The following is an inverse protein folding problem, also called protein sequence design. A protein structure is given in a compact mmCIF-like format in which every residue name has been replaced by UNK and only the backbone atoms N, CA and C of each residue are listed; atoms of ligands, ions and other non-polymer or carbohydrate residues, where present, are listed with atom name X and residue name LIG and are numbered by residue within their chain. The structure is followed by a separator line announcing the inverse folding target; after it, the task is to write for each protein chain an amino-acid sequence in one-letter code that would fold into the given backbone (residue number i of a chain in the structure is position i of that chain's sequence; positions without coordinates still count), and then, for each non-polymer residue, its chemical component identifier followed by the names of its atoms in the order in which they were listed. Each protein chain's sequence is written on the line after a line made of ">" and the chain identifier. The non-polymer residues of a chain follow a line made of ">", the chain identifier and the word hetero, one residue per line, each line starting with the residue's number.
data_IF_459783795324
#
_entry.id   IF_459783795324
#
_cell.length_a   1.000
_cell.length_b   1.000
_cell.length_c   1.000
_cell.angle_alpha   90.00
_cell.angle_beta   90.00
_cell.angle_gamma   90.00
#
_symmetry.space_group_name_H-M   'P 1'
#
loop_
_entity.id
_entity.type
_entity.pdbx_description
1 polymer ?
#
# COMPACT_ATOMS: atom_id res chain seq x y z
N UNK A 1 38.17 51.69 -51.15
CA UNK A 1 37.23 52.55 -50.23
C UNK A 1 35.88 51.22 -50.52
N UNK A 2 35.63 50.93 -51.87
CA UNK A 2 34.86 49.64 -52.37
C UNK A 2 34.33 48.05 -51.30
N UNK A 3 35.63 47.57 -51.55
CA UNK A 3 36.00 46.72 -50.74
C UNK A 3 35.93 46.33 -49.63
N UNK A 4 35.66 46.92 -48.59
CA UNK A 4 35.39 47.48 -47.34
C UNK A 4 34.33 46.47 -47.37
N UNK A 5 32.80 47.22 -47.80
CA UNK A 5 31.50 47.38 -47.65
C UNK A 5 30.63 45.94 -47.89
N UNK A 6 31.69 45.11 -49.14
CA UNK A 6 31.28 44.06 -49.33
C UNK A 6 31.31 43.06 -48.66
N UNK A 7 32.22 43.15 -47.91
CA UNK A 7 32.65 42.22 -46.23
C UNK A 7 31.66 41.71 -45.18
N UNK A 8 30.94 43.17 -45.05
CA UNK A 8 29.87 43.76 -44.11
C UNK A 8 28.34 42.62 -44.39
N UNK A 9 28.16 42.95 -45.81
CA UNK A 9 27.05 42.36 -46.21
C UNK A 9 26.87 40.73 -46.33
N UNK A 10 28.03 40.23 -46.38
CA UNK A 10 28.33 39.34 -46.43
C UNK A 10 28.07 38.59 -45.06
N UNK A 11 28.70 39.26 -44.06
CA UNK A 11 28.04 38.63 -42.62
C UNK A 11 27.05 38.78 -41.94
N UNK A 12 25.97 39.96 -42.93
CA UNK A 12 24.53 40.09 -41.94
C UNK A 12 23.33 39.03 -42.62
N UNK A 13 24.05 38.33 -43.79
CA UNK A 13 23.34 37.48 -44.59
C UNK A 13 23.34 36.34 -43.74
N UNK A 14 24.46 35.72 -43.61
CA UNK A 14 25.04 34.27 -42.57
C UNK A 14 24.17 34.45 -41.66
N UNK A 15 24.04 35.67 -40.52
CA UNK A 15 23.42 35.89 -39.09
C UNK A 15 21.93 35.56 -39.48
N UNK A 16 21.21 35.95 -40.57
CA UNK A 16 20.05 36.15 -40.54
C UNK A 16 19.40 34.80 -40.80
N UNK A 17 20.38 34.01 -41.33
CA UNK A 17 20.00 32.23 -41.80
C UNK A 17 20.14 31.39 -40.50
N UNK A 18 20.84 31.50 -39.33
CA UNK A 18 21.49 31.05 -38.10
C UNK A 18 20.33 31.22 -37.42
N UNK A 19 20.03 32.40 -37.04
CA UNK A 19 19.25 32.75 -36.15
C UNK A 19 17.58 31.45 -36.09
N UNK A 20 16.91 31.57 -37.27
CA UNK A 20 15.57 31.44 -37.88
C UNK A 20 15.88 29.90 -37.84
N UNK A 21 17.14 29.12 -37.81
CA UNK A 21 17.08 27.54 -37.82
C UNK A 21 17.25 27.28 -36.46
N UNK A 22 18.23 27.93 -35.40
CA UNK A 22 18.10 27.22 -34.06
C UNK A 22 16.91 27.72 -33.30
N UNK A 23 16.15 28.63 -33.54
CA UNK A 23 15.03 29.28 -32.85
C UNK A 23 13.56 28.29 -33.24
N UNK A 24 13.72 27.43 -34.52
CA UNK A 24 12.59 26.53 -35.31
C UNK A 24 13.51 25.09 -34.54
N UNK A 25 14.54 24.64 -34.32
CA UNK A 25 14.98 23.67 -33.40
C UNK A 25 14.52 23.79 -32.64
N UNK A 26 14.69 24.84 -31.52
CA UNK A 26 14.02 25.23 -30.36
C UNK A 26 12.45 25.16 -30.34
N UNK A 27 11.57 25.35 -31.21
CA UNK A 27 10.60 25.10 -31.27
C UNK A 27 10.33 23.83 -32.02
N UNK A 28 10.88 23.14 -32.64
CA UNK A 28 10.36 21.92 -32.70
C UNK A 28 10.71 20.82 -31.52
N UNK A 29 11.65 21.21 -30.51
CA UNK A 29 12.30 20.58 -29.81
C UNK A 29 11.35 20.99 -28.47
N UNK A 30 10.78 22.45 -27.91
CA UNK A 30 9.52 22.73 -27.42
C UNK A 30 8.57 22.05 -27.57
N UNK A 31 7.90 22.06 -29.36
CA UNK A 31 6.72 21.39 -29.72
C UNK A 31 6.68 19.38 -29.47
N UNK A 32 7.98 18.78 -29.45
CA UNK A 32 8.11 17.27 -29.08
C UNK A 32 7.68 17.34 -27.62
N UNK A 33 8.49 18.35 -26.82
CA UNK A 33 8.84 18.18 -25.49
C UNK A 33 7.45 18.68 -24.94
N UNK A 34 6.45 19.26 -25.45
CA UNK A 34 5.29 19.55 -24.68
C UNK A 34 3.96 19.38 -25.93
N UNK A 35 3.96 18.53 -26.53
CA UNK A 35 3.25 17.83 -27.27
C UNK A 35 3.22 16.53 -27.24
N UNK A 36 1.39 15.78 -27.38
CA UNK A 36 1.16 14.32 -26.53
C UNK A 36 1.86 13.57 -28.02
N UNK A 37 2.16 14.21 -29.09
CA UNK A 37 3.09 13.20 -29.90
C UNK A 37 4.34 12.78 -29.61
N UNK A 38 4.89 13.60 -28.27
CA UNK A 38 6.22 13.08 -27.85
C UNK A 38 6.38 12.13 -26.90
N UNK A 39 4.92 11.56 -26.08
CA UNK A 39 4.91 10.60 -25.16
C UNK A 39 5.44 9.18 -25.56
N UNK A 40 5.20 8.65 -26.84
CA UNK A 40 5.93 7.66 -27.36
C UNK A 40 7.34 7.04 -27.03
N UNK A 41 8.33 8.40 -27.49
CA UNK A 41 9.57 8.53 -27.38
C UNK A 41 9.65 8.70 -25.81
N UNK A 42 9.28 9.42 -25.43
CA UNK A 42 9.88 9.76 -23.97
C UNK A 42 9.49 8.33 -22.82
N UNK A 43 8.36 7.68 -23.21
CA UNK A 43 7.81 6.30 -22.71
C UNK A 43 9.13 5.21 -23.17
N UNK A 44 9.64 5.27 -23.88
CA UNK A 44 10.38 4.29 -24.69
C UNK A 44 11.52 4.63 -24.29
N UNK A 45 12.03 6.04 -24.17
CA UNK A 45 13.83 6.73 -23.84
C UNK A 45 13.62 6.01 -22.22
N UNK A 46 12.47 6.81 -21.64
CA UNK A 46 12.36 5.99 -19.74
C UNK A 46 12.45 4.33 -19.88
N UNK A 47 12.18 3.54 -20.29
CA UNK A 47 11.93 2.05 -19.92
C UNK A 47 13.34 2.07 -20.47
N UNK A 48 14.09 2.46 -21.64
CA UNK A 48 15.36 2.16 -21.88
C UNK A 48 16.13 2.37 -20.62
N UNK A 49 16.27 3.82 -20.15
CA UNK A 49 17.06 4.29 -19.18
C UNK A 49 16.47 3.39 -17.50
N UNK A 50 15.38 2.65 -17.55
CA UNK A 50 15.53 1.84 -16.33
C UNK A 50 15.91 0.40 -17.21
N UNK A 51 16.13 -0.22 -18.45
CA UNK A 51 17.09 -1.11 -18.57
C UNK A 51 18.53 -1.11 -18.11
N UNK A 52 19.00 0.24 -18.59
CA UNK A 52 20.41 0.48 -17.90
C UNK A 52 20.82 0.58 -16.48
N UNK A 53 19.58 0.81 -15.64
CA UNK A 53 19.94 1.35 -14.34
C UNK A 53 20.15 2.49 -14.21
N UNK A 54 19.81 3.36 -14.88
CA UNK A 54 19.28 4.76 -14.75
C UNK A 54 18.27 5.23 -14.25
N UNK A 55 18.55 5.20 -12.93
CA UNK A 55 16.95 5.15 -12.21
C UNK A 55 16.48 6.30 -12.39
N UNK A 56 17.32 8.09 -12.31
CA UNK A 56 16.91 8.94 -12.11
C UNK A 56 16.51 9.82 -13.17
N UNK A 57 17.04 9.17 -14.36
CA UNK A 57 16.77 9.72 -15.30
C UNK A 57 15.22 9.03 -16.01
N UNK A 58 15.36 7.95 -15.88
CA UNK A 58 13.95 7.22 -15.95
C UNK A 58 12.82 7.89 -15.22
N UNK A 59 12.77 8.14 -13.92
CA UNK A 59 11.96 8.34 -13.18
C UNK A 59 11.50 9.76 -13.67
N UNK A 60 12.85 10.86 -13.67
CA UNK A 60 12.36 12.00 -14.61
C UNK A 60 11.32 12.36 -15.86
N UNK A 61 11.51 10.75 -16.83
CA UNK A 61 11.02 10.69 -17.94
C UNK A 61 9.57 10.36 -17.79
N UNK A 62 10.09 9.02 -16.69
CA UNK A 62 8.22 8.54 -16.50
C UNK A 62 7.63 9.87 -15.74
N UNK A 63 7.84 10.55 -14.74
CA UNK A 63 7.23 11.68 -14.47
C UNK A 63 6.52 12.57 -14.90
N UNK A 64 7.26 12.93 -16.38
CA UNK A 64 7.34 14.24 -17.42
C UNK A 64 5.70 13.61 -17.98
N UNK A 65 6.04 12.17 -19.00
CA UNK A 65 4.73 11.35 -19.66
C UNK A 65 3.78 11.49 -18.52
N UNK A 66 3.79 11.17 -17.37
CA UNK A 66 2.45 11.00 -16.18
C UNK A 66 2.06 12.71 -16.32
N UNK A 67 2.64 13.67 -16.14
CA UNK A 67 1.64 14.25 -16.09
C UNK A 67 1.17 15.40 -17.28
N UNK A 68 2.08 14.45 -18.74
CA UNK A 68 1.18 14.71 -19.98
C UNK A 68 -0.13 14.31 -19.98
N UNK A 69 0.31 12.67 -19.20
CA UNK A 69 -1.15 12.16 -20.06
C UNK A 69 -1.99 12.09 -18.24
N UNK A 70 -1.48 12.84 -17.18
CA UNK A 70 -2.71 13.30 -16.54
C UNK A 70 -3.68 14.56 -16.86
N UNK A 71 -3.60 15.03 -17.96
CA UNK A 71 -4.51 16.25 -18.95
C UNK A 71 -5.57 15.92 -20.11
N UNK A 72 -4.41 14.52 -19.98
CA UNK A 72 -5.72 13.66 -21.35
C UNK A 72 -6.58 12.26 -21.12
N UNK A 73 -5.94 11.42 -19.85
CA UNK A 73 -6.64 10.18 -19.81
C UNK A 73 -5.36 9.85 -18.37
N UNK A 74 -6.60 9.96 -17.10
CA UNK A 74 -6.01 9.26 -15.89
C UNK A 74 -4.43 8.27 -16.10
N UNK A 75 -3.69 8.17 -15.96
CA UNK A 75 -2.32 7.04 -16.08
C UNK A 75 -1.84 6.84 -14.65
N UNK A 76 -2.38 6.27 -14.23
CA UNK A 76 -2.00 5.68 -12.42
C UNK A 76 -1.05 4.78 -13.19
N UNK A 77 -0.45 4.12 -14.48
CA UNK A 77 0.48 2.99 -15.05
C UNK A 77 1.63 4.08 -14.92
N UNK A 78 1.67 4.98 -15.69
CA UNK A 78 3.18 5.85 -15.26
C UNK A 78 3.30 6.54 -13.93
N UNK A 79 2.42 7.44 -13.34
CA UNK A 79 2.61 7.26 -12.13
C UNK A 79 3.71 6.75 -11.12
N UNK A 80 3.29 4.96 -11.13
CA UNK A 80 3.58 3.55 -10.45
C UNK A 80 5.15 3.50 -11.40
N UNK A 81 5.45 3.88 -12.67
CA UNK A 81 6.64 3.38 -13.30
C UNK A 81 7.49 4.71 -12.64
N UNK A 82 6.90 5.64 -12.75
CA UNK A 82 7.66 7.16 -12.10
C UNK A 82 7.98 6.73 -10.25
N UNK A 83 7.38 6.05 -9.80
CA UNK A 83 7.51 5.88 -8.31
C UNK A 83 8.36 4.81 -8.13
N UNK A 84 8.71 3.88 -8.92
CA UNK A 84 9.16 2.82 -8.90
C UNK A 84 10.51 2.86 -9.12
N UNK A 85 10.50 3.58 -10.32
CA UNK A 85 12.10 4.71 -11.12
C UNK A 85 12.73 5.57 -9.69
N UNK A 86 12.03 6.39 -8.68
CA UNK A 86 12.28 7.02 -7.92
C UNK A 86 12.81 6.14 -6.69
N UNK A 87 12.25 5.14 -6.16
CA UNK A 87 12.09 4.32 -5.04
C UNK A 87 13.73 3.77 -5.66
N UNK A 88 13.75 2.99 -7.06
CA UNK A 88 15.17 2.62 -7.01
C UNK A 88 16.30 3.41 -7.39
N UNK A 89 16.24 4.71 -7.24
CA UNK A 89 17.04 5.96 -6.79
C UNK A 89 16.98 6.33 -5.33
N UNK A 90 16.63 5.56 -4.80
CA UNK A 90 16.47 6.22 -3.22
C UNK A 90 15.77 7.45 -2.93
N UNK A 91 14.97 7.71 -3.98
CA UNK A 91 14.19 9.06 -3.58
C UNK A 91 12.88 8.79 -2.68
N UNK A 92 13.05 7.85 -1.73
CA UNK A 92 11.64 7.63 -1.19
C UNK A 92 10.46 9.01 -1.34
N UNK A 93 11.06 10.05 -0.91
CA UNK A 93 9.55 11.13 -0.76
C UNK A 93 8.53 11.03 -2.18
N UNK A 94 9.50 11.35 -3.34
CA UNK A 94 9.02 11.22 -4.26
C UNK A 94 8.52 10.08 -4.76
N UNK A 95 8.97 9.04 -4.73
CA UNK A 95 8.19 7.68 -4.73
C UNK A 95 7.34 7.44 -4.44
N UNK A 96 6.37 7.83 -2.69
CA UNK A 96 5.64 7.68 -2.32
C UNK A 96 4.72 8.55 -2.81
N UNK A 97 4.61 10.28 -3.03
CA UNK A 97 4.07 10.68 -3.66
C UNK A 97 3.43 10.11 -4.72
N UNK A 98 4.80 9.81 -6.27
CA UNK A 98 4.02 8.39 -6.81
C UNK A 98 3.64 7.75 -7.29
N UNK A 99 3.73 6.95 -6.15
CA UNK A 99 2.62 6.04 -5.63
C UNK A 99 1.13 6.45 -5.19
N UNK A 100 1.09 7.37 -4.49
CA UNK A 100 -0.14 7.97 -4.22
C UNK A 100 -0.94 8.59 -5.38
N UNK A 101 -0.43 9.10 -6.64
CA UNK A 101 -0.97 9.53 -7.50
C UNK A 101 -1.34 8.16 -8.39
N UNK A 102 -0.59 6.98 -7.96
CA UNK A 102 -0.44 5.60 -8.81
C UNK A 102 -1.76 5.22 -8.08
N UNK A 103 -2.37 5.63 -6.89
CA UNK A 103 -3.56 5.05 -6.07
C UNK A 103 -2.98 3.40 -5.74
N UNK A 104 -1.54 3.23 -5.50
CA UNK A 104 -0.97 1.88 -5.40
C UNK A 104 -0.65 1.77 -3.74
N UNK A 105 -1.39 2.23 -2.95
CA UNK A 105 -1.79 1.86 -1.47
C UNK A 105 -0.82 0.91 -0.58
N UNK A 106 -0.79 -0.24 -1.24
CA UNK A 106 -0.10 -1.13 -0.61
C UNK A 106 1.21 -0.54 -0.56
N UNK A 107 1.75 0.01 -1.95
CA UNK A 107 3.37 0.33 -2.15
C UNK A 107 3.34 1.66 -1.33
N UNK A 108 2.13 2.86 -0.98
CA UNK A 108 2.62 3.59 -0.26
C UNK A 108 2.99 3.57 1.14
N UNK A 109 1.88 2.27 1.80
CA UNK A 109 2.00 2.15 3.09
C UNK A 109 3.68 1.09 3.40
N UNK A 110 3.64 0.37 2.20
CA UNK A 110 5.25 -0.24 2.48
C UNK A 110 6.01 1.35 2.47
N UNK A 111 6.43 1.55 1.76
CA UNK A 111 7.45 2.81 2.01
C UNK A 111 7.16 3.64 2.96
N UNK A 112 6.39 4.27 3.73
CA UNK A 112 5.56 4.66 5.52
C UNK A 112 6.12 4.02 6.13
N UNK A 113 6.13 2.42 6.18
CA UNK A 113 6.96 1.64 6.69
C UNK A 113 8.35 1.80 6.90
N UNK A 114 9.12 1.47 5.95
CA UNK A 114 10.43 1.55 5.44
C UNK A 114 11.24 3.27 6.46
N UNK A 115 9.98 4.50 5.74
CA UNK A 115 10.47 5.46 6.54
C UNK A 115 10.70 5.59 7.84
N UNK A 116 10.00 4.51 8.57
CA UNK A 116 9.50 4.62 10.46
C UNK A 116 8.44 5.16 10.97
N UNK A 117 7.81 5.46 9.54
CA UNK A 117 6.32 6.22 9.64
C UNK A 117 4.71 5.04 10.05
N UNK A 118 5.10 4.35 11.04
CA UNK A 118 4.30 3.34 11.26
C UNK A 118 3.29 3.55 11.44
N UNK A 119 2.94 4.63 12.18
CA UNK A 119 1.12 4.99 12.39
C UNK A 119 0.83 5.10 11.22
N UNK A 120 1.39 6.42 10.31
CA UNK A 120 0.54 6.47 8.94
C UNK A 120 0.23 5.81 8.45
N UNK A 121 1.21 4.74 8.38
CA UNK A 121 0.93 3.78 7.25
C UNK A 121 -0.19 2.88 7.77
N UNK A 122 -0.47 1.99 8.94
CA UNK A 122 -1.34 1.39 9.99
C UNK A 122 -2.46 2.34 9.38
N UNK A 123 -2.97 3.58 9.69
CA UNK A 123 -4.11 4.03 9.61
C UNK A 123 -4.59 4.15 8.16
N UNK A 124 -3.28 4.44 7.24
CA UNK A 124 -3.72 3.98 5.60
C UNK A 124 -4.28 2.84 4.98
N UNK A 125 -3.60 1.98 5.99
CA UNK A 125 -4.30 0.69 5.66
C UNK A 125 -5.74 0.03 5.96
N UNK A 126 -5.88 0.99 7.01
CA UNK A 126 -7.13 0.43 7.67
C UNK A 126 -8.33 1.47 7.12
N UNK A 127 -7.97 3.17 6.72
CA UNK A 127 -8.61 3.86 5.85
C UNK A 127 -9.11 2.95 3.96
N UNK A 128 -8.05 2.72 3.60
CA UNK A 128 -8.20 2.23 1.87
C UNK A 128 -8.34 0.27 2.36
N UNK A 129 -9.30 0.36 3.41
CA UNK A 129 -9.86 -1.34 3.23
C UNK A 129 -8.87 -2.26 3.24
N UNK A 130 -7.03 -2.32 3.46
CA UNK A 130 -6.22 -3.15 2.95
C UNK A 130 -6.09 -4.30 3.78
N UNK A 131 -6.98 -5.20 4.16
CA UNK A 131 -7.22 -6.04 5.44
C UNK A 131 -5.82 -7.20 5.17
N UNK A 132 -5.50 -7.55 3.94
CA UNK A 132 -4.14 -8.55 3.90
C UNK A 132 -2.68 -7.81 4.63
N UNK A 133 -2.98 -6.64 4.01
CA UNK A 133 -1.47 -5.68 4.54
C UNK A 133 -1.83 -5.51 6.03
N UNK A 134 -2.05 -4.89 6.88
CA UNK A 134 -2.30 -4.70 8.31
C UNK A 134 -2.69 -6.05 9.04
N UNK A 135 -2.86 -7.38 8.39
CA UNK A 135 -2.67 -8.69 9.17
C UNK A 135 -1.34 -9.26 8.91
N UNK A 136 -0.62 -9.33 8.07
CA UNK A 136 0.82 -9.58 7.83
C UNK A 136 1.84 -8.24 8.90
N UNK A 137 1.46 -7.27 8.75
CA UNK A 137 2.09 -6.15 9.82
C UNK A 137 1.60 -6.80 11.18
N UNK A 138 0.60 -7.10 11.90
CA UNK A 138 0.29 -7.56 13.37
C UNK A 138 0.61 -9.08 13.47
N UNK A 139 0.72 -9.83 12.21
CA UNK A 139 1.46 -11.07 11.98
C UNK A 139 3.06 -10.66 12.51
N UNK A 140 3.95 -10.10 11.87
CA UNK A 140 5.21 -9.48 11.88
C UNK A 140 5.66 -8.57 13.57
N UNK A 141 4.83 -7.71 14.52
CA UNK A 141 4.55 -7.73 15.94
C UNK A 141 3.94 -8.16 16.42
N UNK A 142 4.17 -9.62 16.44
CA UNK A 142 3.32 -10.45 17.15
C UNK A 142 2.05 -9.83 18.12
N UNK A 143 1.21 -9.51 17.57
CA UNK A 143 0.05 -8.97 17.49
C UNK A 143 -0.89 -10.22 17.16
N UNK A 144 -1.00 -11.55 17.68
CA UNK A 144 -1.74 -12.31 17.09
C UNK A 144 -3.26 -12.42 16.82
N UNK A 145 -3.70 -11.82 18.41
CA UNK A 145 -4.83 -11.66 18.22
C UNK A 145 -5.34 -10.92 16.74
N UNK A 146 -4.75 -9.59 16.82
CA UNK A 146 -5.41 -8.46 15.95
C UNK A 146 -5.35 -9.14 14.30
N UNK A 147 -4.13 -10.08 14.63
CA UNK A 147 -3.78 -10.45 12.93
C UNK A 147 -4.88 -12.02 12.45
N UNK A 148 -5.41 -12.54 14.02
CA UNK A 148 -6.19 -13.83 13.66
C UNK A 148 -7.89 -12.99 13.32
N UNK A 149 -8.38 -11.88 14.29
CA UNK A 149 -9.69 -11.45 13.94
C UNK A 149 -9.71 -10.71 12.44
N UNK A 150 -8.53 -10.27 12.13
CA UNK A 150 -8.65 -9.54 10.44
C UNK A 150 -8.29 -10.88 9.67
N UNK A 151 -7.99 -11.92 9.57
CA UNK A 151 -7.90 -13.69 8.91
C UNK A 151 -9.20 -13.63 8.89
N UNK A 152 -9.90 -13.83 10.09
CA UNK A 152 -11.23 -14.18 10.37
C UNK A 152 -12.22 -13.60 9.68
N UNK A 153 -11.99 -12.60 9.48
CA UNK A 153 -13.60 -11.32 9.43
C UNK A 153 -13.33 -10.87 7.75
N UNK A 154 -12.34 -10.21 8.25
CA UNK A 154 -12.27 -9.55 6.29
C UNK A 154 -11.37 -10.86 5.54
N UNK A 155 -10.84 -11.62 5.53
CA UNK A 155 -9.95 -12.32 4.73
C UNK A 155 -10.76 -13.72 5.02
N UNK A 156 -11.45 -14.12 5.50
CA UNK A 156 -12.84 -15.27 5.65
C UNK A 156 -11.69 -16.85 5.92
N UNK A 157 -10.46 -16.72 6.18
CA UNK A 157 -9.49 -17.94 6.21
C UNK A 157 -9.54 -18.17 7.80
N UNK A 158 -10.43 -18.51 8.34
CA UNK A 158 -10.65 -19.32 9.13
C UNK A 158 -9.49 -20.25 9.90
N UNK A 159 -8.73 -21.28 8.86
CA UNK A 159 -7.84 -22.15 9.68
C UNK A 159 -6.26 -20.92 9.53
N UNK A 160 -6.37 -20.24 9.25
CA UNK A 160 -5.56 -19.11 9.62
C UNK A 160 -5.22 -18.41 10.36
N UNK A 161 -6.41 -17.96 10.96
CA UNK A 161 -7.19 -17.03 12.13
C UNK A 161 -7.31 -18.11 13.49
N UNK A 162 -7.71 -19.43 13.49
CA UNK A 162 -7.51 -20.73 14.37
C UNK A 162 -5.65 -20.25 14.95
N UNK A 163 -4.88 -20.79 13.72
CA UNK A 163 -3.47 -20.87 14.26
C UNK A 163 -2.79 -19.54 14.94
N UNK A 164 -3.40 -18.33 14.40
CA UNK A 164 -3.42 -17.54 15.09
C UNK A 164 -3.30 -16.73 16.54
N UNK A 165 -4.75 -17.39 16.62
CA UNK A 165 -5.24 -17.17 18.65
C UNK A 165 -4.94 -18.37 19.46
N UNK A 166 -4.74 -19.27 18.63
CA UNK A 166 -3.32 -20.81 19.28
C UNK A 166 -2.21 -19.86 20.18
N UNK A 167 -1.75 -19.18 18.57
CA UNK A 167 -0.09 -18.59 19.20
C UNK A 167 -0.18 -17.79 20.16
N UNK A 168 -1.12 -16.63 20.17
CA UNK A 168 -1.60 -15.37 20.99
C UNK A 168 -1.58 -15.80 22.08
N UNK A 169 -2.41 -17.12 22.48
CA UNK A 169 -3.04 -17.98 24.03
C UNK A 169 -1.26 -18.60 24.51
N UNK A 170 -0.47 -18.60 23.44
CA UNK A 170 0.78 -19.49 24.29
C UNK A 170 1.61 -18.27 24.35
N UNK A 171 1.77 -16.66 24.15
CA UNK A 171 2.36 -15.94 24.81
C UNK A 171 1.98 -15.92 26.42
N UNK A 172 3.51 -16.34 26.79
CA UNK A 172 3.89 -15.78 28.39
C UNK A 172 3.08 -14.73 29.14
N UNK A 173 3.00 -13.91 28.27
CA UNK A 173 2.85 -12.58 29.23
C UNK A 173 1.72 -11.98 29.15
N UNK A 174 0.43 -12.83 28.25
CA UNK A 174 -1.13 -12.39 27.62
C UNK A 174 -1.42 -11.93 29.01
N UNK A 175 -1.74 -10.99 28.87
CA UNK A 175 -2.45 -10.38 30.28
C UNK A 175 -4.38 -10.94 30.44
N UNK A 176 -4.91 -11.49 31.66
CA UNK A 176 -6.46 -11.93 32.02
C UNK A 176 -7.10 -11.59 31.08
N UNK A 177 -7.43 -10.56 30.93
CA UNK A 177 -8.38 -10.30 29.89
C UNK A 177 -8.44 -10.57 28.26
N UNK A 178 -7.20 -10.43 28.12
CA UNK A 178 -6.71 -10.86 26.55
C UNK A 178 -6.94 -12.39 26.66
N UNK A 179 -6.43 -13.34 27.50
CA UNK A 179 -6.22 -14.29 27.68
C UNK A 179 -8.05 -15.13 27.79
N UNK A 180 -9.23 -14.43 28.04
CA UNK A 180 -10.56 -14.50 28.02
C UNK A 180 -11.00 -14.39 26.46
N UNK A 181 -10.59 -13.16 25.86
CA UNK A 181 -10.86 -12.52 24.77
C UNK A 181 -10.62 -14.02 23.48
N UNK A 182 -9.17 -14.26 23.77
CA UNK A 182 -8.59 -15.59 22.77
C UNK A 182 -9.08 -16.42 23.30
N UNK A 183 -9.86 -17.23 24.43
CA UNK A 183 -10.68 -18.03 24.22
C UNK A 183 -11.82 -18.02 23.87
N UNK A 184 -12.56 -17.01 23.39
CA UNK A 184 -13.91 -16.30 23.21
C UNK A 184 -13.37 -16.42 21.55
N UNK A 185 -12.46 -15.85 20.88
CA UNK A 185 -12.23 -15.93 19.76
C UNK A 185 -11.82 -17.25 19.36
N UNK A 186 -11.24 -18.50 19.77
CA UNK A 186 -10.46 -19.72 19.83
C UNK A 186 -11.96 -20.55 19.73
N UNK A 187 -13.37 -20.17 20.47
CA UNK A 187 -14.45 -21.17 20.62
C UNK A 187 -15.60 -20.46 19.03
N UNK A 188 -15.28 -19.21 19.11
CA UNK A 188 -16.00 -18.91 17.75
C UNK A 188 -15.60 -19.41 16.18
N UNK A 189 -14.51 -19.33 16.25
CA UNK A 189 -13.58 -19.75 15.02
C UNK A 189 -13.49 -21.20 14.96
N UNK A 190 -13.63 -22.06 16.01
CA UNK A 190 -13.61 -23.63 16.36
C UNK A 190 -15.06 -24.01 15.62
N UNK A 191 -16.18 -23.03 15.93
CA UNK A 191 -17.80 -23.35 15.59
C UNK A 191 -17.31 -23.40 14.10
N UNK A 192 -17.18 -22.45 13.47
CA UNK A 192 -17.07 -21.79 12.12
C UNK A 192 -16.72 -23.04 11.55
N UNK A 193 -15.50 -24.00 12.06
CA UNK A 193 -14.84 -24.69 11.61
C UNK A 193 -15.34 -25.98 11.67
N UNK A 194 -16.53 -26.26 12.30
CA UNK A 194 -17.55 -27.22 12.53
C UNK A 194 -16.41 -27.94 13.78
N UNK A 195 -16.04 -27.64 14.59
CA UNK A 195 -15.05 -28.59 15.92
C UNK A 195 -15.65 -28.09 16.93
N UNK A 196 -16.97 -28.46 17.08
CA UNK A 196 -18.16 -27.93 17.95
C UNK A 196 -17.27 -28.71 19.40
N UNK A 197 -16.92 -29.60 19.51
CA UNK A 197 -15.86 -30.21 21.34
C UNK A 197 -14.94 -29.33 21.56
N UNK A 198 -14.25 -28.56 20.89
CA UNK A 198 -13.01 -28.04 21.05
C UNK A 198 -13.92 -26.63 21.22
N UNK A 199 -14.76 -26.21 20.05
CA UNK A 199 -15.19 -24.59 20.63
C UNK A 199 -16.00 -24.44 21.72
N UNK A 200 -16.80 -25.61 22.32
CA UNK A 200 -17.33 -25.84 23.78
C UNK A 200 -15.77 -25.58 25.02
N UNK A 201 -15.16 -26.75 24.93
CA UNK A 201 -14.07 -26.50 25.31
C UNK A 201 -13.27 -25.22 25.15
N UNK A 202 -13.03 -24.09 24.73
CA UNK A 202 -12.79 -22.81 24.33
C UNK A 202 -13.64 -22.17 25.66
N UNK A 203 -14.83 -22.31 25.37
CA UNK A 203 -16.28 -21.35 25.41
C UNK A 203 -15.61 -21.49 27.38
N UNK A 204 -15.89 -22.75 28.05
CA UNK A 204 -16.09 -23.30 29.21
C UNK A 204 -14.85 -22.48 30.21
N UNK A 205 -13.81 -22.82 29.39
CA UNK A 205 -12.59 -22.40 29.62
C UNK A 205 -12.59 -20.69 29.80
N UNK A 206 -12.92 -20.37 29.15
CA UNK A 206 -13.26 -18.63 29.08
C UNK A 206 -13.71 -18.05 30.25
N UNK A 207 -15.08 -18.70 30.43
CA UNK A 207 -16.32 -18.91 31.81
C UNK A 207 -15.47 -19.21 32.95
N UNK A 208 -14.26 -20.20 33.04
CA UNK A 208 -13.89 -20.58 34.67
C UNK A 208 -13.09 -19.28 34.39
N UNK A 209 -12.10 -18.96 33.51
CA UNK A 209 -11.35 -17.52 34.01
C UNK A 209 -11.94 -16.26 34.06
N UNK A 210 -13.41 -16.06 33.85
CA UNK A 210 -14.37 -14.81 33.74
C UNK A 210 -14.90 -15.03 35.58
N UNK A 211 -14.89 -16.15 36.05
CA UNK A 211 -15.64 -16.14 37.67
C UNK A 211 -14.11 -15.98 38.38
N UNK A 212 -12.86 -16.48 37.99
CA UNK A 212 -12.27 -16.30 38.93
C UNK A 212 -11.13 -14.78 38.91
N UNK A 213 -11.99 -13.51 37.87
CA UNK A 213 -11.36 -12.07 37.92
C UNK A 213 -12.36 -12.17 39.14
N UNK A 214 -11.60 -10.88 39.81
CA UNK A 214 -11.58 -10.29 41.08
C UNK A 214 -12.38 -9.02 41.05
N UNK A 215 -12.60 -8.36 39.89
CA UNK A 215 -13.43 -7.50 38.96
C UNK A 215 -14.10 -7.31 38.01
N UNK A 216 -15.46 -6.77 38.06
CA UNK A 216 -16.10 -6.91 37.19
C UNK A 216 -15.50 -7.13 35.66
N UNK A 217 -16.29 -7.93 34.90
CA UNK A 217 -15.95 -7.89 33.38
C UNK A 217 -16.25 -6.33 32.29
N UNK A 218 -15.89 -5.53 32.94
CA UNK A 218 -16.40 -4.12 32.27
C UNK A 218 -15.52 -4.04 30.91
N UNK A 219 -14.61 -4.77 30.02
CA UNK A 219 -14.39 -4.99 28.76
C UNK A 219 -16.13 -5.13 27.73
N UNK A 220 -16.26 -4.14 27.16
CA UNK A 220 -17.27 -4.14 25.88
C UNK A 220 -17.09 -4.98 25.03
N UNK A 221 -15.83 -5.25 24.61
CA UNK A 221 -15.47 -6.53 23.91
C UNK A 221 -15.43 -7.86 23.66
N UNK A 222 -15.25 -8.10 25.18
CA UNK A 222 -15.27 -9.36 25.65
C UNK A 222 -16.99 -10.33 26.06
N UNK A 223 -17.57 -9.04 26.56
CA UNK A 223 -19.00 -8.73 26.50
C UNK A 223 -19.46 -9.06 25.59
N UNK A 224 -19.15 -8.28 24.48
CA UNK A 224 -19.85 -8.28 23.04
C UNK A 224 -19.28 -9.90 22.41
N UNK A 225 -18.59 -10.38 22.87
CA UNK A 225 -17.49 -11.50 21.96
C UNK A 225 -18.49 -12.95 22.80
N UNK A 226 -18.53 -12.72 24.55
CA UNK A 226 -18.97 -14.02 25.10
C UNK A 226 -20.42 -14.35 24.34
N UNK A 227 -21.56 -12.66 24.51
CA UNK A 227 -23.26 -12.85 24.04
C UNK A 227 -22.92 -13.43 22.37
N UNK A 228 -22.32 -13.02 21.80
CA UNK A 228 -22.35 -13.70 20.16
C UNK A 228 -21.85 -15.17 19.93
N UNK A 229 -20.41 -16.12 21.14
CA UNK A 229 -20.63 -17.19 21.07
C UNK A 229 -21.81 -17.54 21.97
N UNK A 230 -22.26 -17.29 22.66
CA UNK A 230 -24.03 -17.84 23.53
C UNK A 230 -24.98 -17.74 22.47
N UNK A 231 -25.17 -16.88 21.52
CA UNK A 231 -26.06 -17.06 20.23
C UNK A 231 -25.71 -18.10 19.71
N UNK A 232 -24.16 -18.11 19.09
CA UNK A 232 -23.92 -19.66 18.18
C UNK A 232 -24.84 -20.82 18.89
N UNK A 233 -24.58 -21.32 20.07
CA UNK A 233 -24.74 -22.02 20.76
C UNK A 233 -26.33 -22.20 20.76
N UNK A 234 -27.22 -21.46 21.05
CA UNK A 234 -28.52 -21.66 21.23
C UNK A 234 -29.18 -21.58 20.26
N UNK A 235 -28.31 -21.37 18.58
CA UNK A 235 -29.21 -21.36 17.55
C UNK A 235 -28.28 -21.97 16.41
N UNK A 236 -28.35 -23.50 16.69
CA UNK A 236 -27.11 -24.10 16.09
C UNK A 236 -27.66 -24.60 14.16
N UNK A 237 -26.87 -23.56 13.06
CA UNK A 237 -27.30 -23.60 11.63
C UNK A 237 -27.87 -25.52 11.50
N UNK A 238 -28.54 -25.23 10.76
CA UNK A 238 -29.27 -26.94 10.36
C UNK A 238 -27.92 -27.04 9.44
N UNK A 239 -27.48 -28.31 9.65
CA UNK A 239 -26.49 -28.86 8.95
C UNK A 239 -27.27 -28.89 7.38
N UNK A 240 -26.70 -28.33 6.70
CA UNK A 240 -26.97 -28.31 4.93
C UNK A 240 -26.45 -29.85 4.70
#
# INVERSE_FOLDING_TARGET
>A
MKQEHMASILNFSALMFFVPFSLLVLLVLGFLIYSPLGTPLFKSLAAWCLSKKKYAESAWLYSRVYHWQELMEGSSVFARQAAFAYEQAGNLRLSLEFYEKGEDWNKVGQLLMEMGKTEQALALFKEKKLPARLAFYYEQNENYLGAGELYELELNNSHKALRFYEKGLQQEKLPPLERIRARFLLARVCFHLDKKEESYTHYGMAETLISRLDAPLEDMHVLALERAVQALFKNPKPQS
#
